data_IF_109625121567
#
_entry.id   IF_109625121567
#
_cell.length_a   1.000
_cell.length_b   1.000
_cell.length_c   1.000
_cell.angle_alpha   90.00
_cell.angle_beta   90.00
_cell.angle_gamma   90.00
#
_symmetry.space_group_name_H-M   'P 1'
#
loop_
_entity.id
_entity.type
_entity.pdbx_description
1 polymer ?
#
# COMPACT_ATOMS: atom_id res chain seq x y z
N UNK A 1 10.99 7.13 -3.26
CA UNK A 1 9.29 7.62 -2.23
C UNK A 1 9.45 9.03 -1.92
N UNK A 2 10.53 9.23 -0.76
CA UNK A 2 10.18 10.77 -0.57
C UNK A 2 10.11 11.78 -1.53
N UNK A 3 11.69 11.76 -2.27
CA UNK A 3 11.54 12.42 -2.90
C UNK A 3 10.40 13.14 -4.44
N UNK A 4 9.81 11.31 -4.52
CA UNK A 4 8.93 11.26 -5.38
C UNK A 4 7.73 11.98 -4.96
N UNK A 5 7.62 12.02 -3.37
CA UNK A 5 6.03 12.16 -2.88
C UNK A 5 6.63 13.57 -2.18
N UNK A 6 7.74 14.27 -2.27
CA UNK A 6 7.72 16.02 -2.02
C UNK A 6 7.67 16.69 -3.38
N UNK A 7 8.00 16.32 -4.64
CA UNK A 7 7.46 16.60 -5.69
C UNK A 7 5.91 16.51 -5.95
N UNK A 8 5.56 15.41 -5.84
CA UNK A 8 3.83 15.15 -5.49
C UNK A 8 2.98 16.20 -4.79
N UNK A 9 4.15 16.75 -3.54
CA UNK A 9 3.75 17.90 -2.83
C UNK A 9 3.93 19.52 -3.83
N UNK A 10 4.56 19.19 -4.83
CA UNK A 10 4.98 20.48 -5.42
C UNK A 10 4.44 20.89 -6.41
N UNK A 11 3.29 19.74 -7.17
CA UNK A 11 2.55 19.57 -8.40
C UNK A 11 0.68 19.57 -7.82
N UNK A 12 0.07 20.10 -6.19
CA UNK A 12 -1.33 20.03 -6.21
C UNK A 12 -1.70 18.81 -6.16
N UNK A 13 -1.18 17.74 -6.06
CA UNK A 13 -1.53 16.40 -5.68
C UNK A 13 -2.13 16.23 -3.83
N UNK A 14 -3.21 17.22 -3.82
CA UNK A 14 -3.71 17.11 -2.37
C UNK A 14 -3.93 16.06 -2.12
N UNK A 15 -4.27 16.03 -0.34
CA UNK A 15 -4.74 14.87 0.08
C UNK A 15 -6.00 13.97 -0.33
N UNK A 16 -6.81 15.38 -1.05
CA UNK A 16 -8.37 14.98 -1.80
C UNK A 16 -7.59 13.51 -3.19
N UNK A 17 -6.37 13.77 -3.09
CA UNK A 17 -6.33 12.30 -3.90
C UNK A 17 -6.51 10.97 -3.91
N UNK A 18 -6.08 11.29 -2.12
CA UNK A 18 -5.89 10.44 -1.02
C UNK A 18 -7.25 9.94 -0.79
N UNK A 19 -8.23 10.69 -0.46
CA UNK A 19 -9.46 10.77 -0.64
C UNK A 19 -10.40 9.86 -1.75
N UNK A 20 -10.19 10.04 -2.95
CA UNK A 20 -10.69 9.67 -4.30
C UNK A 20 -10.47 7.44 -3.31
N UNK A 21 -9.62 6.83 -3.07
CA UNK A 21 -9.43 5.67 -2.76
C UNK A 21 -10.61 5.43 -1.22
N UNK A 22 -11.48 6.51 -1.08
CA UNK A 22 -12.38 6.67 0.28
C UNK A 22 -13.37 6.48 -0.67
N UNK A 23 -13.81 7.11 -1.67
CA UNK A 23 -14.95 7.45 -2.49
C UNK A 23 -14.88 6.46 -3.78
N UNK A 24 -13.98 5.41 -4.39
CA UNK A 24 -13.83 5.25 -5.28
C UNK A 24 -14.49 3.57 -5.19
N UNK A 25 -16.02 3.46 -5.01
CA UNK A 25 -16.50 2.55 -5.24
C UNK A 25 -16.05 0.83 -6.16
N UNK A 26 -15.69 -0.17 -5.39
CA UNK A 26 -15.30 -1.15 -6.07
C UNK A 26 -16.52 -1.75 -6.83
N UNK A 27 -16.05 -2.25 -8.63
CA UNK A 27 -17.15 -3.07 -9.34
C UNK A 27 -16.80 -3.64 -9.30
N UNK A 28 -17.24 -4.22 -8.08
CA UNK A 28 -16.63 -6.30 -8.03
C UNK A 28 -16.88 -7.33 -9.29
N UNK A 29 -18.10 -6.93 -10.19
CA UNK A 29 -19.08 -7.37 -11.75
C UNK A 29 -17.19 -7.54 -11.98
N UNK A 30 -16.74 -6.27 -12.34
CA UNK A 30 -15.35 -6.04 -12.91
C UNK A 30 -14.43 -6.65 -12.30
N UNK A 31 -14.20 -7.31 -11.61
CA UNK A 31 -13.26 -7.18 -10.59
C UNK A 31 -13.37 -8.95 -10.57
N UNK A 32 -14.56 -9.72 -10.51
CA UNK A 32 -14.78 -11.06 -10.46
C UNK A 32 -14.40 -11.42 -11.99
N UNK A 33 -14.68 -10.42 -12.88
CA UNK A 33 -14.76 -10.97 -14.58
C UNK A 33 -13.24 -11.12 -14.75
N UNK A 34 -12.25 -10.12 -13.78
CA UNK A 34 -10.81 -10.11 -14.17
C UNK A 34 -10.12 -10.92 -13.36
N UNK A 35 -10.37 -11.55 -12.50
CA UNK A 35 -9.76 -12.61 -11.49
C UNK A 35 -10.08 -14.02 -11.94
N UNK A 36 -11.49 -14.57 -12.45
CA UNK A 36 -11.67 -15.43 -13.34
C UNK A 36 -11.04 -15.85 -14.82
N UNK A 37 -10.90 -14.59 -15.53
CA UNK A 37 -9.69 -14.34 -16.52
C UNK A 37 -7.82 -14.46 -16.00
N UNK A 38 -7.28 -14.49 -14.49
CA UNK A 38 -6.56 -14.70 -14.59
C UNK A 38 -5.61 -15.99 -14.71
N UNK A 39 -4.69 -15.82 -15.44
CA UNK A 39 -4.33 -17.19 -15.10
C UNK A 39 -3.13 -16.87 -14.16
N UNK A 40 -2.72 -17.94 -13.32
CA UNK A 40 -1.54 -18.10 -11.84
C UNK A 40 0.00 -18.41 -12.50
N UNK A 41 -0.60 -19.65 -13.57
CA UNK A 41 1.19 -19.81 -13.97
C UNK A 41 1.46 -18.74 -14.91
N UNK A 42 1.36 -17.61 -15.90
CA UNK A 42 1.50 -16.96 -16.97
C UNK A 42 1.81 -15.88 -15.85
N UNK A 43 0.89 -15.33 -14.86
CA UNK A 43 0.97 -14.12 -14.27
C UNK A 43 0.16 -13.01 -15.54
N UNK A 44 -0.98 -13.59 -16.26
CA UNK A 44 -1.51 -12.93 -17.56
C UNK A 44 -3.02 -13.34 -17.47
N UNK A 45 -3.75 -12.02 -17.86
CA UNK A 45 -5.23 -12.23 -18.17
C UNK A 45 -5.45 -12.79 -19.79
N UNK A 46 -5.97 -13.67 -19.61
CA UNK A 46 -6.91 -14.34 -20.90
C UNK A 46 -8.19 -13.49 -21.51
N UNK A 47 -8.04 -12.32 -22.13
CA UNK A 47 -9.44 -11.46 -22.86
C UNK A 47 -9.28 -12.04 -24.03
N UNK A 48 -10.46 -11.70 -24.63
CA UNK A 48 -11.20 -11.82 -25.58
C UNK A 48 -9.92 -11.70 -27.36
N UNK A 49 -9.45 -10.72 -26.73
CA UNK A 49 -8.17 -9.93 -28.09
C UNK A 49 -6.85 -10.69 -27.46
N UNK A 50 -6.84 -11.28 -26.39
CA UNK A 50 -5.73 -12.27 -26.04
C UNK A 50 -4.89 -12.12 -24.91
N UNK A 51 -3.66 -12.25 -24.59
CA UNK A 51 -2.96 -12.30 -23.76
C UNK A 51 -2.48 -11.13 -22.54
N UNK A 52 -2.58 -10.39 -21.48
CA UNK A 52 -2.35 -9.10 -21.29
C UNK A 52 -1.93 -9.44 -19.71
N UNK A 53 -1.10 -8.65 -19.11
CA UNK A 53 -0.83 -8.27 -17.48
C UNK A 53 -0.53 -6.74 -17.16
N UNK A 54 -0.90 -6.29 -16.22
CA UNK A 54 -0.44 -5.65 -15.82
C UNK A 54 0.95 -5.40 -15.38
N UNK A 55 1.70 -4.40 -15.92
CA UNK A 55 3.20 -4.40 -16.04
C UNK A 55 3.78 -3.04 -14.93
N UNK A 56 4.90 -3.15 -14.85
CA UNK A 56 5.74 -1.96 -14.48
C UNK A 56 5.88 -0.69 -14.23
N UNK A 57 5.09 -0.56 -15.78
CA UNK A 57 5.06 0.64 -16.20
C UNK A 57 3.89 0.94 -16.00
N UNK A 58 2.48 0.29 -15.81
CA UNK A 58 1.10 0.15 -15.44
C UNK A 58 1.15 1.13 -13.80
N UNK A 59 2.21 0.54 -13.25
CA UNK A 59 1.72 0.78 -11.85
C UNK A 59 2.71 2.21 -11.44
N UNK A 60 3.83 2.09 -12.76
CA UNK A 60 4.03 4.04 -12.52
C UNK A 60 3.13 4.98 -13.09
N UNK A 61 3.04 4.29 -14.16
CA UNK A 61 1.47 5.42 -14.32
C UNK A 61 0.12 5.74 -13.24
N UNK A 62 0.09 5.14 -12.84
CA UNK A 62 -1.28 4.87 -11.38
C UNK A 62 -0.38 5.35 -10.46
N UNK A 63 0.70 5.01 -10.01
CA UNK A 63 1.14 5.60 -8.56
C UNK A 63 2.23 6.46 -8.78
N UNK A 64 2.99 6.84 -9.76
CA UNK A 64 4.06 7.40 -9.44
C UNK A 64 4.90 7.18 -9.00
N UNK A 65 5.38 6.30 -8.60
CA UNK A 65 6.12 5.44 -7.74
C UNK A 65 7.43 4.80 -8.54
N UNK A 66 9.26 5.54 -8.38
CA UNK A 66 9.95 5.44 -9.32
C UNK A 66 10.42 3.73 -9.40
N UNK A 67 11.10 4.09 -10.31
CA UNK A 67 11.80 2.72 -11.70
C UNK A 67 12.26 1.96 -10.85
N UNK A 68 13.24 2.42 -10.23
CA UNK A 68 14.43 1.92 -9.69
C UNK A 68 14.22 1.61 -7.95
N UNK A 69 15.12 0.92 -7.46
CA UNK A 69 15.64 0.15 -6.04
C UNK A 69 15.80 -1.05 -5.93
N UNK A 70 16.20 -1.23 -4.21
CA UNK A 70 16.65 -2.75 -4.11
C UNK A 70 15.43 -2.98 -4.02
N UNK A 71 15.31 -4.63 -3.81
CA UNK A 71 14.48 -5.69 -3.23
C UNK A 71 13.75 -5.05 -2.05
N UNK A 72 12.12 -5.15 -1.89
CA UNK A 72 12.13 -4.86 -0.58
C UNK A 72 12.59 -6.40 -0.07
N UNK A 73 13.44 -6.89 1.39
CA UNK A 73 13.72 -7.46 1.42
C UNK A 73 12.70 -8.14 2.76
N UNK A 74 11.98 -9.33 3.11
CA UNK A 74 11.36 -9.74 4.52
C UNK A 74 12.21 -8.95 5.98
N UNK A 75 11.37 -8.35 6.40
CA UNK A 75 12.36 -7.34 8.09
C UNK A 75 12.03 -8.83 8.53
N UNK A 76 12.99 -8.88 9.30
CA UNK A 76 12.62 -9.74 10.90
C UNK A 76 11.65 -9.38 11.52
N UNK A 77 10.64 -10.53 11.92
CA UNK A 77 9.89 -10.06 12.43
C UNK A 77 9.97 -9.46 14.30
N UNK A 78 9.96 -8.29 14.18
CA UNK A 78 10.60 -7.67 15.78
C UNK A 78 9.33 -8.91 16.95
N UNK A 79 10.28 -8.86 17.89
CA UNK A 79 9.17 -9.87 19.25
C UNK A 79 8.68 -9.05 19.79
N UNK A 80 8.56 -7.27 19.68
CA UNK A 80 7.69 -6.64 20.03
C UNK A 80 7.53 -5.19 19.50
N UNK A 81 5.80 -5.28 18.62
CA UNK A 81 5.21 -4.89 18.08
C UNK A 81 5.37 -3.17 18.80
N UNK A 82 4.81 -3.32 20.06
CA UNK A 82 4.72 -2.22 20.82
C UNK A 82 5.71 -1.26 21.11
N UNK A 83 6.61 -1.60 21.10
CA UNK A 83 8.14 -0.80 21.24
C UNK A 83 8.29 -0.43 19.68
N UNK A 84 8.17 -1.22 18.81
CA UNK A 84 8.55 -0.47 17.86
C UNK A 84 7.10 0.69 17.36
N UNK A 85 6.00 0.29 17.22
CA UNK A 85 5.13 1.66 17.56
C UNK A 85 5.35 3.29 18.65
N UNK A 86 5.87 2.09 19.79
CA UNK A 86 6.20 3.29 20.61
C UNK A 86 8.00 4.74 19.89
N UNK A 87 8.69 3.58 19.78
CA UNK A 87 10.09 4.07 19.10
C UNK A 87 9.90 4.87 17.87
N UNK A 88 9.04 4.52 16.77
CA UNK A 88 8.92 4.86 15.38
C UNK A 88 7.73 5.74 15.40
N UNK A 89 6.63 5.92 15.98
CA UNK A 89 5.02 6.94 16.03
C UNK A 89 5.04 7.40 17.47
N UNK A 90 5.60 6.94 18.28
CA UNK A 90 5.50 8.09 19.53
C UNK A 90 3.93 7.71 20.41
N UNK A 91 2.96 6.12 19.80
CA UNK A 91 2.04 6.17 19.93
C UNK A 91 1.77 4.76 19.97
N UNK A 92 1.02 4.04 20.82
CA UNK A 92 0.83 2.61 20.91
C UNK A 92 -0.62 2.57 20.61
N UNK A 93 -0.87 1.40 20.35
CA UNK A 93 -2.15 1.49 19.36
C UNK A 93 -3.02 0.23 20.57
N UNK A 94 -4.15 0.80 20.96
CA UNK A 94 -5.16 -0.10 22.04
C UNK A 94 -4.87 -1.41 21.99
N UNK A 95 -4.59 -2.11 20.38
CA UNK A 95 -4.91 -3.92 19.87
C UNK A 95 -3.87 -4.00 18.65
N UNK A 96 -2.90 -4.60 18.64
CA UNK A 96 -2.30 -4.89 17.93
C UNK A 96 -2.38 -6.65 17.65
N UNK A 97 -3.11 -7.57 16.63
CA UNK A 97 -3.78 -8.75 16.14
C UNK A 97 -2.80 -9.05 14.73
N UNK A 98 -1.24 -9.89 15.36
CA UNK A 98 -0.98 -10.73 14.41
C UNK A 98 -0.08 -9.79 13.89
N UNK A 99 0.20 -8.90 14.09
CA UNK A 99 1.04 -7.22 13.78
C UNK A 99 0.46 -6.52 13.08
N UNK A 100 -0.98 -6.93 13.39
CA UNK A 100 -1.73 -5.52 12.42
C UNK A 100 -2.22 -4.79 13.29
N UNK A 101 -2.57 -3.42 13.07
CA UNK A 101 -3.30 -2.33 13.59
C UNK A 101 -4.49 -1.93 12.28
N UNK A 102 -5.22 -1.29 13.14
CA UNK A 102 -6.17 -0.64 12.61
C UNK A 102 -6.19 1.03 12.19
N UNK A 103 -6.56 1.02 10.40
CA UNK A 103 -6.47 1.92 9.57
C UNK A 103 -6.81 3.33 10.63
N UNK A 104 -7.87 2.81 11.64
CA UNK A 104 -9.23 3.91 12.25
C UNK A 104 -8.35 4.63 13.25
N UNK A 105 -7.40 4.21 14.09
CA UNK A 105 -6.77 4.01 14.83
C UNK A 105 -5.21 4.94 14.40
N UNK A 106 -4.93 5.02 13.13
CA UNK A 106 -3.90 5.50 12.72
C UNK A 106 -4.49 7.21 12.01
N UNK A 107 -5.41 7.12 11.89
CA UNK A 107 -6.19 8.33 11.45
C UNK A 107 -6.30 9.25 12.33
N UNK A 108 -7.20 8.48 13.50
CA UNK A 108 -7.36 9.36 14.35
C UNK A 108 -6.03 9.96 15.46
N UNK A 109 -5.03 9.37 15.21
CA UNK A 109 -3.85 9.18 15.70
C UNK A 109 -3.03 10.65 15.10
N UNK A 110 -3.04 10.53 13.99
CA UNK A 110 -1.75 11.23 12.90
C UNK A 110 -2.76 12.29 12.17
N UNK A 111 -4.23 12.64 12.20
CA UNK A 111 -5.12 13.46 11.47
C UNK A 111 -4.28 14.41 11.26
N UNK A 112 -3.60 15.31 12.44
CA UNK A 112 -3.06 16.62 11.62
C UNK A 112 -1.74 16.80 12.35
N UNK A 113 -0.94 17.42 11.80
CA UNK A 113 0.34 17.77 12.15
C UNK A 113 0.24 18.97 13.19
N UNK A 114 0.83 18.91 14.49
CA UNK A 114 0.66 20.06 15.27
C UNK A 114 1.41 21.54 14.63
N UNK A 115 1.23 22.92 14.37
CA UNK A 115 1.78 23.63 13.42
C UNK A 115 3.33 24.04 14.29
N UNK A 116 3.93 23.86 15.30
CA UNK A 116 4.73 24.31 16.01
C UNK A 116 5.82 22.75 17.24
N UNK A 117 5.23 21.79 15.71
CA UNK A 117 5.92 20.69 15.91
C UNK A 117 7.23 20.61 15.94
N UNK A 118 8.04 20.06 16.90
CA UNK A 118 9.62 19.93 16.94
C UNK A 118 10.02 18.72 15.25
N UNK A 119 11.69 18.68 15.10
CA UNK A 119 11.31 18.00 14.14
C UNK A 119 11.37 16.48 14.64
N UNK A 120 11.91 16.39 15.21
CA UNK A 120 11.03 14.34 15.73
C UNK A 120 9.55 14.56 15.26
N UNK A 121 9.06 15.23 15.70
CA UNK A 121 7.31 15.02 15.97
C UNK A 121 6.99 14.99 14.20
N UNK A 122 7.36 16.10 13.23
CA UNK A 122 7.18 16.02 12.26
C UNK A 122 7.69 14.72 11.25
N UNK A 123 8.69 14.07 11.81
CA UNK A 123 9.28 12.82 11.22
C UNK A 123 8.19 11.62 11.35
N UNK A 124 8.22 11.38 12.89
CA UNK A 124 6.88 10.55 13.09
C UNK A 124 5.76 11.36 12.62
N UNK A 125 5.02 11.94 12.14
CA UNK A 125 4.33 12.09 11.55
C UNK A 125 4.61 11.98 9.87
N UNK A 126 5.37 12.29 9.81
CA UNK A 126 5.88 12.09 7.83
C UNK A 126 5.56 10.26 7.78
N UNK A 127 6.40 9.40 9.04
CA UNK A 127 6.35 8.07 8.59
C UNK A 127 5.32 7.46 8.93
N UNK A 128 3.77 7.91 10.35
CA UNK A 128 2.43 7.51 9.96
C UNK A 128 1.97 7.80 8.80
N UNK A 129 2.67 8.94 7.78
CA UNK A 129 1.51 8.89 6.74
C UNK A 129 1.94 8.27 5.75
N UNK A 130 3.79 7.79 5.57
CA UNK A 130 4.14 6.63 4.76
C UNK A 130 3.59 5.24 5.03
N UNK A 131 3.37 5.54 6.24
CA UNK A 131 2.98 3.84 6.35
C UNK A 131 1.42 3.91 6.15
N UNK A 132 0.69 4.99 6.37
CA UNK A 132 -0.37 4.58 5.80
C UNK A 132 -0.77 4.65 4.20
N UNK A 133 -0.04 5.30 3.56
CA UNK A 133 -0.31 4.77 2.19
C UNK A 133 0.06 3.39 1.77
N UNK A 134 1.58 2.90 2.59
CA UNK A 134 2.12 1.77 1.58
C UNK A 134 1.48 0.36 2.36
N UNK A 135 1.15 0.97 3.78
CA UNK A 135 0.27 -0.55 4.49
C UNK A 135 -0.98 -0.43 4.36
N UNK A 136 -1.96 0.78 4.32
CA UNK A 136 -3.04 0.77 4.35
C UNK A 136 -3.28 1.14 3.00
N UNK A 137 -2.87 1.24 1.96
CA UNK A 137 -3.38 1.74 0.57
C UNK A 137 -2.89 0.44 -0.59
N UNK A 138 -1.64 0.72 -0.53
CA UNK A 138 -0.86 -0.27 -1.71
C UNK A 138 -0.54 -1.52 -1.11
N UNK A 139 -1.07 -2.25 0.61
CA UNK A 139 -0.45 -3.28 1.06
C UNK A 139 -1.50 -3.50 2.05
N UNK A 140 -2.91 -3.44 1.91
CA UNK A 140 -3.82 -3.53 2.89
C UNK A 140 -4.80 -4.92 2.69
N UNK A 141 -5.53 -5.59 3.20
CA UNK A 141 -6.55 -6.88 2.86
C UNK A 141 -7.75 -5.90 3.14
N UNK A 142 -8.55 -4.94 2.48
CA UNK A 142 -9.68 -4.32 2.35
C UNK A 142 -10.32 -4.99 3.74
N UNK A 143 -10.61 -6.04 3.92
CA UNK A 143 -12.25 -6.41 4.38
C UNK A 143 -11.79 -6.35 5.84
N UNK A 144 -10.36 -5.93 6.32
CA UNK A 144 -10.62 -5.48 7.82
C UNK A 144 -9.87 -4.21 8.16
N UNK A 145 -9.60 -3.45 7.50
CA UNK A 145 -9.37 -1.74 7.17
C UNK A 145 -7.71 -2.17 8.31
N UNK A 146 -7.19 -3.20 8.40
CA UNK A 146 -5.64 -3.04 9.08
C UNK A 146 -4.95 -2.97 8.24
N UNK A 147 -3.75 -2.32 8.61
CA UNK A 147 -2.12 -2.46 8.31
C UNK A 147 -1.26 -3.57 9.05
N UNK A 148 -0.59 -3.71 8.32
CA UNK A 148 0.32 -4.59 9.22
C UNK A 148 1.64 -4.00 9.62
N UNK A 149 2.34 -4.22 10.08
CA UNK A 149 3.60 -3.41 10.78
C UNK A 149 4.77 -3.57 10.19
N UNK A 150 4.87 -4.82 9.61
CA UNK A 150 6.25 -5.20 8.89
C UNK A 150 6.45 -3.91 7.88
N UNK A 151 5.89 -2.74 7.72
CA UNK A 151 6.27 -1.95 6.52
C UNK A 151 7.09 -0.69 7.99
N UNK A 152 6.74 -0.91 8.45
CA UNK A 152 6.54 0.43 9.44
C UNK A 152 8.46 0.44 9.91
N UNK A 153 8.94 -0.61 10.70
CA UNK A 153 10.82 -0.53 10.18
C UNK A 153 11.39 -0.19 9.37
N UNK A 154 10.76 -0.25 7.62
CA UNK A 154 11.12 0.32 6.26
C UNK A 154 11.39 1.55 6.43
N UNK A 155 10.89 2.53 7.55
CA UNK A 155 10.38 3.88 6.92
C UNK A 155 11.20 4.16 8.73
N UNK A 156 11.85 4.06 8.86
CA UNK A 156 13.47 4.16 9.71
C UNK A 156 14.24 5.44 9.64
N UNK A 157 14.82 4.72 8.52
CA UNK A 157 15.63 6.14 7.36
C UNK A 157 14.64 6.55 6.34
N UNK A 158 14.32 7.57 6.06
CA UNK A 158 13.31 8.01 4.76
C UNK A 158 14.55 7.57 3.58
N UNK A 159 16.15 7.90 3.45
CA UNK A 159 16.59 7.60 1.75
C UNK A 159 16.85 5.85 2.00
N UNK A 160 17.31 5.02 3.24
CA UNK A 160 16.64 3.94 2.30
C UNK A 160 15.49 3.28 1.97
N UNK A 161 14.40 3.91 2.50
CA UNK A 161 13.01 3.63 1.90
C UNK A 161 13.37 4.67 0.89
N UNK A 162 14.10 5.63 0.33
CA UNK A 162 14.04 5.85 -1.11
C UNK A 162 14.39 4.84 -2.17
N UNK A 163 15.37 4.27 -1.95
CA UNK A 163 16.09 3.13 -2.59
C UNK A 163 15.06 1.98 -2.55
N UNK A 164 14.38 1.51 -1.89
CA UNK A 164 13.65 0.39 -2.48
C UNK A 164 12.58 0.26 -3.40
N UNK A 165 12.77 -0.73 -3.88
CA UNK A 165 11.46 -1.13 -5.41
C UNK A 165 10.27 -0.90 -4.73
N UNK A 166 9.36 -0.24 -4.51
CA UNK A 166 8.31 -0.43 -3.81
C UNK A 166 7.20 -0.17 -5.17
N UNK A 167 7.43 -0.15 -6.53
CA UNK A 167 6.67 -0.31 -7.53
C UNK A 167 6.80 -1.91 -7.74
N UNK A 168 7.72 -2.78 -7.54
CA UNK A 168 8.11 -4.21 -7.86
C UNK A 168 6.94 -4.62 -6.82
N UNK A 169 7.24 -4.57 -5.55
CA UNK A 169 6.87 -4.60 -4.67
C UNK A 169 4.94 -4.80 -4.48
N UNK A 170 4.34 -3.15 -5.06
CA UNK A 170 2.89 -3.43 -5.35
C UNK A 170 2.62 -4.77 -6.30
N UNK A 171 3.46 -4.75 -8.10
CA UNK A 171 2.71 -5.94 -8.48
C UNK A 171 3.32 -6.60 -8.18
N UNK A 172 4.55 -7.04 -7.31
CA UNK A 172 4.16 -8.51 -6.63
C UNK A 172 3.26 -9.23 -5.91
N UNK A 173 3.01 -7.91 -4.66
CA UNK A 173 1.72 -8.28 -4.14
C UNK A 173 -0.08 -7.89 -4.90
N UNK A 174 0.26 -7.25 -5.95
CA UNK A 174 -0.46 -7.56 -6.43
C UNK A 174 -0.92 -8.82 -7.28
N UNK A 175 0.03 -9.53 -8.21
CA UNK A 175 -0.39 -10.78 -8.63
C UNK A 175 -0.03 -11.83 -7.76
N UNK A 176 0.11 -11.62 -6.22
CA UNK A 176 0.21 -12.90 -5.16
C UNK A 176 -0.92 -13.32 -4.94
N UNK A 177 -2.31 -11.53 -4.75
CA UNK A 177 -3.24 -11.65 -4.35
C UNK A 177 -4.66 -11.92 -5.40
N UNK A 178 -3.55 -11.70 -6.69
CA UNK A 178 -4.99 -12.11 -8.00
C UNK A 178 -4.49 -14.08 -8.05
N UNK A 179 -3.74 -14.13 -7.61
CA UNK A 179 -3.38 -16.08 -7.55
C UNK A 179 -3.86 -16.85 -6.66
N UNK A 180 -4.33 -16.09 -5.16
CA UNK A 180 -4.88 -16.50 -4.04
C UNK A 180 -6.28 -16.27 -4.85
N UNK A 181 -6.71 -15.13 -5.40
CA UNK A 181 -8.38 -14.93 -5.62
C UNK A 181 -8.99 -15.88 -6.55
N UNK A 182 -7.92 -16.69 -7.17
CA UNK A 182 -8.39 -18.17 -8.08
C UNK A 182 -8.39 -18.92 -7.08
N UNK A 183 -8.20 -18.95 -6.02
CA UNK A 183 -8.31 -20.45 -5.47
C UNK A 183 -9.76 -20.30 -4.71
N UNK A 184 -10.19 -22.06 -4.81
CA UNK A 184 -11.93 -21.81 -4.20
C UNK A 184 -12.26 -21.25 -2.99
N UNK A 185 -10.72 -21.06 -2.28
CA UNK A 185 -11.53 -20.79 -0.93
C UNK A 185 -11.66 -18.84 -0.59
N UNK A 186 -12.63 -18.55 -0.40
CA UNK A 186 -13.39 -17.10 -0.29
C UNK A 186 -12.27 -16.47 -0.26
N UNK A 187 -12.70 -15.70 -1.63
CA UNK A 187 -12.04 -14.71 -2.64
C UNK A 187 -12.22 -13.49 -1.45
N UNK A 188 -11.23 -13.09 -0.64
CA UNK A 188 -11.26 -11.66 0.29
C UNK A 188 -10.35 -10.65 -0.67
N UNK A 189 -11.74 -9.15 -1.09
CA UNK A 189 -11.56 -8.77 -1.55
C UNK A 189 -10.36 -7.54 -0.92
N UNK A 190 -9.37 -7.71 -1.27
CA UNK A 190 -8.22 -6.72 -1.00
C UNK A 190 -8.03 -5.40 -1.85
N UNK A 191 -7.62 -4.61 -1.47
CA UNK A 191 -7.04 -3.08 -1.76
C UNK A 191 -6.50 -2.96 -2.79
N UNK A 192 -5.73 -4.01 -3.51
CA UNK A 192 -5.22 -3.90 -4.86
C UNK A 192 -6.05 -4.23 -5.91
N UNK A 193 -7.39 -4.79 -5.65
CA UNK A 193 -8.52 -4.63 -6.88
C UNK A 193 -8.72 -3.19 -7.25
N UNK A 194 -8.03 -2.16 -6.50
CA UNK A 194 -8.24 -0.52 -6.73
C UNK A 194 -7.37 -0.52 -8.13
N UNK A 195 -6.02 -0.74 -8.13
CA UNK A 195 -5.01 -0.89 -8.80
C UNK A 195 -5.71 -1.73 -10.44
N UNK A 196 -6.69 -2.54 -9.95
CA UNK A 196 -6.51 -3.94 -10.92
C UNK A 196 -8.04 -2.88 -11.72
N UNK A 197 -8.79 -2.10 -10.80
CA UNK A 197 -10.20 -1.41 -11.86
C UNK A 197 -9.42 0.01 -12.20
N UNK A 198 -8.58 0.36 -11.85
CA UNK A 198 -7.95 1.31 -12.73
C UNK A 198 -7.40 1.22 -13.79
N UNK A 199 -6.73 -0.27 -13.90
CA UNK A 199 -5.61 -0.35 -15.03
C UNK A 199 -6.56 -0.69 -16.35
N UNK A 200 -7.95 -1.23 -16.23
CA UNK A 200 -8.91 -1.42 -16.97
C UNK A 200 -9.51 0.13 -17.73
N UNK A 201 -9.42 0.99 -16.98
CA UNK A 201 -9.87 2.30 -17.27
C UNK A 201 -8.54 3.29 -18.52
N UNK A 202 -7.54 2.33 -18.81
CA UNK A 202 -6.54 2.85 -19.47
C UNK A 202 -6.30 2.06 -20.84
#
# INVERSE_FOLDING_TARGET
MARSLIRLNNKHISVNQLQIAEGVKLDLKLISALVERWRPKTHTFHLLRGKCTISLKDVHLQLGLPVDGSVVTKSIQPGDWEVVCLDLLSAVPEMIYKGQIKMAWMRKTFSELVKDSIEVQREQYARAYFFQIIGGILMSAKLQNLVHLRWLPKLVDFREADELSWRSTVLATLYREMCRATQPVKIKIDSFFLLLQLWVQF
#
